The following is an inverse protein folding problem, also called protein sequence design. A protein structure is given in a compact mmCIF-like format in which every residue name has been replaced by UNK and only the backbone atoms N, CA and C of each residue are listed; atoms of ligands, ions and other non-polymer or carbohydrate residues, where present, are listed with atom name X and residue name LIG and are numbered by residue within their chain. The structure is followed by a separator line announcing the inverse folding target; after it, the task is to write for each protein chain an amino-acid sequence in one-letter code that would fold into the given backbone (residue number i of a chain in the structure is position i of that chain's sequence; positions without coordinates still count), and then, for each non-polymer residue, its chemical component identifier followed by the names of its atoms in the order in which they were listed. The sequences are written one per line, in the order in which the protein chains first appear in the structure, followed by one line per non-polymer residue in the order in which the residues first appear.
data_IF_045469389473
#
_entry.id   IF_045469389473
#
_cell.length_a   1.000
_cell.length_b   1.000
_cell.length_c   1.000
_cell.angle_alpha   90.00
_cell.angle_beta   90.00
_cell.angle_gamma   90.00
#
_symmetry.space_group_name_H-M   'P 1'
#
loop_
_entity.id
_entity.type
_entity.pdbx_description
1 polymer ?
#
# COMPACT_ATOMS: atom_id res chain seq x y z
N UNK A 1 20.85 18.98 6.16
CA UNK A 1 20.58 18.19 6.07
C UNK A 1 19.04 18.02 5.91
N UNK A 2 18.45 17.52 5.19
CA UNK A 2 16.97 17.60 5.18
C UNK A 2 16.13 16.77 6.39
N UNK A 3 15.06 17.53 7.10
CA UNK A 3 14.29 16.92 7.78
C UNK A 3 13.54 16.19 7.38
N UNK A 4 12.83 15.28 7.71
CA UNK A 4 11.47 14.49 7.53
C UNK A 4 10.68 14.26 8.64
N UNK A 5 9.82 14.79 9.32
CA UNK A 5 8.83 13.59 9.65
C UNK A 5 8.19 12.40 9.38
N UNK A 6 7.82 11.58 10.04
CA UNK A 6 7.29 10.07 9.74
C UNK A 6 5.89 9.87 11.12
N UNK A 7 5.13 10.16 10.58
CA UNK A 7 3.80 9.79 11.54
C UNK A 7 2.85 8.10 11.19
N UNK A 8 3.37 7.66 12.27
CA UNK A 8 3.31 5.92 11.88
C UNK A 8 4.44 4.88 12.51
N UNK A 9 4.12 4.50 13.73
CA UNK A 9 5.19 3.39 14.07
C UNK A 9 5.39 2.07 13.32
N UNK A 10 4.72 2.09 12.09
CA UNK A 10 3.54 0.38 11.98
C UNK A 10 5.76 0.10 10.89
N UNK A 11 6.03 -1.48 10.80
CA UNK A 11 6.89 -1.61 10.40
C UNK A 11 7.40 -1.15 9.00
N UNK A 12 6.50 -0.42 8.18
CA UNK A 12 6.84 0.54 7.59
C UNK A 12 7.30 1.96 7.44
N UNK A 13 6.72 2.53 8.46
CA UNK A 13 6.75 3.55 9.04
C UNK A 13 8.80 3.52 9.60
N UNK A 14 8.71 2.66 10.44
CA UNK A 14 10.31 2.39 10.99
C UNK A 14 11.51 2.11 9.62
N UNK A 15 11.01 1.25 8.74
CA UNK A 15 11.87 1.16 7.51
C UNK A 15 11.85 2.21 7.01
N UNK A 16 10.81 2.87 6.23
CA UNK A 16 11.47 4.69 5.92
C UNK A 16 12.33 5.73 6.98
N UNK A 17 11.81 5.52 8.01
CA UNK A 17 12.89 6.27 8.75
C UNK A 17 14.25 6.16 8.82
N UNK A 18 14.76 4.75 8.74
CA UNK A 18 15.87 4.23 8.98
C UNK A 18 16.48 4.40 7.56
N UNK A 19 15.81 3.91 6.66
CA UNK A 19 16.36 3.93 5.72
C UNK A 19 17.03 5.97 5.08
N UNK A 20 16.26 6.71 5.25
CA UNK A 20 16.41 7.64 5.13
C UNK A 20 17.56 8.19 6.23
N UNK A 21 17.32 7.72 7.38
CA UNK A 21 18.44 8.17 8.36
C UNK A 21 19.77 7.71 8.00
N UNK A 22 19.65 6.67 7.43
CA UNK A 22 20.70 5.96 7.27
C UNK A 22 21.91 6.77 6.08
N UNK A 23 21.05 7.20 5.19
CA UNK A 23 21.71 8.23 3.84
C UNK A 23 21.23 10.08 4.35
N UNK A 24 21.67 10.13 5.55
CA UNK A 24 22.13 11.46 6.35
C UNK A 24 20.88 12.36 6.35
N UNK A 25 19.23 12.12 6.56
CA UNK A 25 18.41 12.95 7.23
C UNK A 25 18.39 12.82 8.25
N UNK A 26 17.69 13.63 8.82
CA UNK A 26 17.37 14.10 9.92
C UNK A 26 15.86 13.71 9.96
N UNK A 27 15.79 12.16 10.63
CA UNK A 27 14.76 12.32 10.56
C UNK A 27 13.80 11.63 12.03
N UNK A 28 12.35 12.37 12.18
CA UNK A 28 11.64 12.67 13.41
C UNK A 28 10.48 11.51 13.24
N UNK A 29 10.30 10.51 13.70
CA UNK A 29 9.28 9.56 13.65
C UNK A 29 8.20 9.44 15.02
N UNK A 30 7.53 10.08 14.66
CA UNK A 30 6.20 10.11 15.64
C UNK A 30 5.72 9.21 16.16
N UNK A 31 5.71 8.46 17.13
CA UNK A 31 4.52 7.51 18.12
C UNK A 31 3.55 8.61 18.71
N UNK A 32 1.77 7.45 18.92
CA UNK A 32 1.00 7.87 19.43
C UNK A 32 1.11 8.10 20.64
N UNK A 33 1.95 7.80 21.74
CA UNK A 33 1.58 7.89 23.28
C UNK A 33 3.42 7.56 23.64
N UNK A 34 3.72 8.67 24.98
CA UNK A 34 5.03 8.15 25.21
C UNK A 34 5.81 6.76 25.95
N UNK A 35 4.44 6.30 26.22
CA UNK A 35 4.93 4.64 26.19
C UNK A 35 5.15 4.43 24.87
N UNK A 36 4.45 4.00 23.93
CA UNK A 36 5.02 3.56 22.88
C UNK A 36 6.98 4.18 22.23
N UNK A 37 6.81 5.92 22.24
CA UNK A 37 7.97 6.09 21.91
C UNK A 37 9.01 5.34 22.75
N UNK A 38 9.36 5.72 24.26
CA UNK A 38 9.44 4.96 25.42
C UNK A 38 10.44 3.63 24.83
N UNK A 39 8.77 2.48 24.42
CA UNK A 39 9.57 0.88 24.33
C UNK A 39 10.10 1.18 22.74
N UNK A 40 9.91 1.92 22.15
CA UNK A 40 10.71 2.26 20.81
C UNK A 40 12.64 2.39 20.70
N UNK A 41 12.53 3.48 21.58
CA UNK A 41 13.83 3.94 22.38
C UNK A 41 14.35 2.85 22.77
N UNK A 42 13.62 2.32 23.98
CA UNK A 42 14.47 0.63 24.97
C UNK A 42 14.53 -0.29 23.32
N UNK A 43 13.70 -0.69 22.62
CA UNK A 43 13.70 -1.46 21.45
C UNK A 43 14.95 -1.03 20.47
N UNK A 44 15.61 -0.13 20.52
CA UNK A 44 16.39 0.12 19.49
C UNK A 44 17.72 -1.01 19.67
N UNK A 45 17.62 -1.78 20.29
CA UNK A 45 18.50 -3.10 19.87
C UNK A 45 18.40 -4.62 19.36
N UNK A 46 17.23 -4.59 20.30
CA UNK A 46 16.10 -5.72 20.66
C UNK A 46 14.63 -5.47 20.25
N UNK A 47 13.86 -5.38 19.38
CA UNK A 47 12.89 -5.69 18.75
C UNK A 47 12.40 -6.75 18.08
N UNK A 48 11.26 -7.73 18.31
CA UNK A 48 11.35 -8.96 18.00
C UNK A 48 11.12 -8.67 16.51
N UNK A 49 10.33 -7.74 16.04
CA UNK A 49 9.98 -7.80 14.73
C UNK A 49 10.74 -7.01 13.88
N UNK A 50 12.17 -6.74 14.49
CA UNK A 50 13.19 -6.12 13.54
C UNK A 50 14.47 -6.80 14.10
N UNK A 51 14.35 -8.03 14.04
CA UNK A 51 15.67 -9.05 14.62
C UNK A 51 16.96 -8.88 14.28
N UNK A 52 17.53 -8.37 15.18
CA UNK A 52 19.22 -7.44 14.48
C UNK A 52 19.28 -6.61 13.92
N UNK A 53 17.84 -5.33 14.27
CA UNK A 53 18.28 -4.43 13.24
C UNK A 53 18.36 -3.00 14.08
N UNK A 54 19.87 -2.43 14.39
CA UNK A 54 19.87 -1.33 14.99
C UNK A 54 19.13 -0.02 14.29
N UNK A 55 18.29 0.79 15.53
CA UNK A 55 18.01 1.98 15.06
C UNK A 55 18.83 3.06 14.32
N UNK A 56 19.29 3.90 13.86
CA UNK A 56 20.20 4.62 13.85
C UNK A 56 19.91 6.28 13.79
N UNK A 57 21.25 6.50 14.48
CA UNK A 57 21.27 7.67 15.63
C UNK A 57 20.71 8.99 15.02
N UNK A 58 20.70 9.08 14.04
CA UNK A 58 19.74 10.25 12.96
C UNK A 58 18.27 9.74 13.00
N UNK A 59 17.62 9.14 13.71
CA UNK A 59 16.02 8.54 13.66
C UNK A 59 15.82 8.64 15.32
N UNK A 60 15.06 10.19 14.93
CA UNK A 60 14.78 10.49 16.16
C UNK A 60 13.44 10.03 16.63
N UNK A 61 12.73 9.53 17.83
CA UNK A 61 11.60 9.13 18.55
C UNK A 61 10.91 10.00 19.81
N UNK A 62 9.56 10.69 18.87
CA UNK A 62 9.05 11.84 20.08
C UNK A 62 7.43 11.56 19.71
N UNK A 63 6.73 11.35 21.27
CA UNK A 63 5.00 11.10 21.10
C UNK A 63 5.04 12.73 21.01
N UNK A 64 5.73 13.91 20.68
CA UNK A 64 5.38 15.17 20.46
C UNK A 64 4.84 15.58 19.06
N UNK A 65 3.64 16.07 18.23
CA UNK A 65 3.36 16.17 17.18
C UNK A 65 4.47 17.66 16.49
N UNK A 66 3.89 18.60 17.78
CA UNK A 66 5.02 19.96 17.45
C UNK A 66 6.19 19.54 17.19
N UNK A 67 7.16 18.51 17.60
CA UNK A 67 8.28 18.35 17.80
C UNK A 67 8.39 17.69 16.55
N UNK A 68 7.90 16.63 16.51
CA UNK A 68 7.93 15.63 15.16
C UNK A 68 7.74 16.64 13.86
N UNK A 69 6.61 17.67 14.02
CA UNK A 69 6.53 18.57 12.78
C UNK A 69 7.40 19.56 12.31
N UNK A 70 8.09 20.52 13.16
CA UNK A 70 8.95 21.49 13.40
C UNK A 70 10.38 21.54 12.27
N UNK A 71 9.99 22.61 11.23
CA UNK A 71 10.88 22.66 10.24
C UNK A 71 11.18 21.82 9.51
N UNK A 72 10.15 20.28 9.31
CA UNK A 72 10.64 19.57 8.24
C UNK A 72 9.99 20.04 6.59
N UNK A 73 10.49 19.27 6.11
CA UNK A 73 10.67 19.28 4.81
C UNK A 73 9.40 18.94 4.08
N UNK A 74 9.26 17.14 4.23
CA UNK A 74 8.19 16.69 4.28
C UNK A 74 8.00 15.87 5.24
N UNK A 75 6.38 15.20 5.34
CA UNK A 75 5.76 14.71 6.24
C UNK A 75 5.25 13.28 5.84
N UNK A 76 5.47 12.33 6.07
CA UNK A 76 5.16 11.36 5.90
C UNK A 76 4.24 10.59 6.23
N UNK A 77 3.31 9.82 5.93
CA UNK A 77 1.82 9.42 6.42
C UNK A 77 2.51 7.51 6.26
N UNK A 78 3.43 7.24 6.90
CA UNK A 78 2.61 5.55 7.44
C UNK A 78 2.02 4.65 7.99
N UNK A 79 0.63 5.27 8.02
CA UNK A 79 -0.20 4.57 8.90
C UNK A 79 -0.97 3.38 8.49
N UNK A 80 -1.62 2.45 8.93
CA UNK A 80 -3.11 1.93 8.01
C UNK A 80 -3.93 2.67 7.65
N UNK A 81 -4.36 2.43 6.66
CA UNK A 81 -5.42 2.78 5.49
C UNK A 81 -6.77 3.66 6.43
N UNK A 82 -7.04 2.46 7.18
CA UNK A 82 -8.42 3.18 8.27
C UNK A 82 -7.91 4.02 9.13
N UNK A 83 -6.62 4.66 9.37
CA UNK A 83 -6.38 5.34 10.48
C UNK A 83 -6.06 6.57 9.83
N UNK A 84 -5.92 6.83 8.73
CA UNK A 84 -5.08 8.17 7.89
C UNK A 84 -5.98 9.02 8.19
N UNK A 85 -7.45 9.03 8.13
CA UNK A 85 -8.12 10.84 8.27
C UNK A 85 -7.86 10.86 9.49
N UNK A 86 -7.95 9.94 10.55
CA UNK A 86 -7.58 10.54 12.63
C UNK A 86 -6.04 10.98 12.13
N UNK A 87 -5.31 10.48 11.51
CA UNK A 87 -3.54 11.11 11.51
C UNK A 87 -3.52 12.25 10.67
N UNK A 88 -4.10 12.29 9.84
CA UNK A 88 -3.96 13.64 8.86
C UNK A 88 -4.68 15.08 9.67
N UNK A 89 -6.19 14.64 10.47
CA UNK A 89 -6.33 16.01 10.84
C UNK A 89 -5.57 16.13 12.39
N UNK A 90 -4.82 15.00 13.18
CA UNK A 90 -4.16 15.65 13.75
C UNK A 90 -2.61 16.70 13.37
N UNK A 91 -2.38 16.07 12.58
CA UNK A 91 -1.30 16.32 11.08
C UNK A 91 -1.19 18.31 11.18
N UNK A 92 -2.59 18.42 10.08
CA UNK A 92 -3.13 19.10 9.22
C UNK A 92 -3.28 20.69 10.07
N UNK A 93 -2.99 21.12 11.33
CA UNK A 93 -2.79 22.12 11.97
C UNK A 93 -1.44 22.66 12.14
N UNK A 94 -0.44 21.86 12.03
CA UNK A 94 1.42 21.91 11.57
C UNK A 94 1.65 22.17 9.96
N UNK A 95 1.19 21.72 9.67
CA UNK A 95 1.14 22.02 8.47
C UNK A 95 1.61 23.29 7.56
N UNK A 96 2.23 23.67 6.42
CA UNK A 96 2.35 24.63 5.63
C UNK A 96 2.74 24.25 4.17
N UNK A 97 2.85 25.74 3.54
CA UNK A 97 2.67 25.42 2.41
C UNK A 97 4.02 25.02 1.49
N UNK A 98 5.24 24.98 2.40
CA UNK A 98 6.42 24.43 2.01
C UNK A 98 6.84 23.09 1.96
N UNK A 99 5.44 22.65 2.94
CA UNK A 99 5.93 20.71 3.11
C UNK A 99 5.23 20.00 1.87
N UNK A 100 6.10 18.81 1.62
CA UNK A 100 5.76 17.52 0.81
C UNK A 100 5.02 16.89 1.75
N UNK A 101 3.79 16.65 1.52
CA UNK A 101 2.64 15.41 2.51
C UNK A 101 2.54 14.19 1.65
N UNK A 102 3.70 13.07 2.11
CA UNK A 102 3.78 11.81 1.51
C UNK A 102 2.80 10.53 1.82
N UNK A 103 1.89 10.01 1.23
CA UNK A 103 1.23 8.76 1.67
C UNK A 103 2.17 8.08 1.34
N UNK A 104 2.12 7.19 2.65
CA UNK A 104 2.93 5.38 2.06
C UNK A 104 1.69 4.67 2.53
N UNK A 105 0.69 4.75 2.49
CA UNK A 105 -0.68 3.89 2.82
C UNK A 105 -0.85 3.37 1.46
N UNK A 106 -1.32 2.19 1.71
CA UNK A 106 -1.64 0.86 0.22
C UNK A 106 -2.68 0.34 0.72
N UNK A 107 -3.91 1.33 1.21
CA UNK A 107 -5.27 1.09 1.43
C UNK A 107 -6.18 2.15 0.77
N UNK A 108 -7.61 1.96 1.06
CA UNK A 108 -8.85 2.35 0.76
C UNK A 108 -9.44 3.20 2.06
N UNK A 109 -10.34 4.35 2.07
CA UNK A 109 -10.73 4.33 3.55
C UNK A 109 -12.46 3.75 2.78
N UNK A 110 -12.86 3.11 4.16
CA UNK A 110 -14.13 1.88 3.68
C UNK A 110 -15.77 3.27 4.06
N UNK A 111 -15.23 4.02 3.98
CA UNK A 111 -16.90 4.45 4.58
C UNK A 111 -16.63 5.66 3.59
N UNK A 112 -15.78 6.64 2.99
CA UNK A 112 -15.65 7.03 1.96
C UNK A 112 -15.67 6.53 0.21
N UNK A 113 -15.15 5.52 0.34
CA UNK A 113 -14.64 4.49 -0.99
C UNK A 113 -13.60 5.77 -1.19
N UNK A 114 -12.70 6.47 -0.77
CA UNK A 114 -11.66 7.20 -1.27
C UNK A 114 -10.10 6.37 -1.27
N UNK A 115 -9.03 7.32 -1.55
CA UNK A 115 -8.00 6.94 -2.08
C UNK A 115 -7.60 7.43 -1.23
N UNK A 116 -6.33 7.20 -0.91
CA UNK A 116 -5.64 7.78 1.04
C UNK A 116 -5.59 9.66 0.46
N UNK A 117 -4.69 9.77 -1.14
CA UNK A 117 -4.72 11.45 -1.35
C UNK A 117 -5.81 12.02 -1.45
N UNK A 118 -6.68 11.53 -1.50
CA UNK A 118 -8.52 12.28 -1.29
C UNK A 118 -8.78 12.16 -0.14
N UNK A 119 -8.55 11.51 1.10
CA UNK A 119 -8.73 11.55 2.33
C UNK A 119 -7.82 12.69 2.98
N UNK A 120 -6.53 12.81 2.66
CA UNK A 120 -5.78 13.76 2.85
C UNK A 120 -6.32 15.13 2.16
N UNK A 121 -6.59 15.17 1.09
CA UNK A 121 -7.36 16.38 0.46
C UNK A 121 -8.35 17.12 1.27
N UNK A 122 -9.20 16.20 1.87
CA UNK A 122 -10.63 16.19 2.66
C UNK A 122 -9.74 17.48 4.37
N UNK A 123 -8.82 17.03 4.56
CA UNK A 123 -8.64 17.21 5.73
C UNK A 123 -7.45 17.88 5.75
N UNK A 124 -6.77 18.80 5.12
CA UNK A 124 -5.96 19.86 4.96
C UNK A 124 -6.23 20.96 4.19
N UNK A 125 -5.57 22.06 4.35
CA UNK A 125 -5.83 23.51 4.00
C UNK A 125 -5.55 23.43 2.16
N UNK A 126 -6.68 23.76 1.36
CA UNK A 126 -6.80 23.60 -0.03
C UNK A 126 -5.24 24.11 -0.80
N UNK A 127 -4.63 24.61 -0.21
CA UNK A 127 -3.68 25.44 -0.81
C UNK A 127 -2.30 24.68 -0.70
N UNK A 128 -2.17 23.71 0.68
CA UNK A 128 -1.33 22.57 0.19
C UNK A 128 -1.55 21.56 -0.63
N UNK A 129 -3.27 21.17 -1.37
CA UNK A 129 -2.94 19.67 -2.10
C UNK A 129 -2.33 19.47 -3.24
N UNK A 130 -1.80 20.75 -3.52
CA UNK A 130 -0.58 20.50 -4.58
C UNK A 130 0.42 19.85 -4.33
N UNK A 131 0.73 19.66 -2.91
CA UNK A 131 1.97 19.20 -2.45
C UNK A 131 1.92 17.59 -1.66
N UNK A 132 0.80 17.02 -1.74
CA UNK A 132 0.42 15.85 -1.71
C UNK A 132 0.92 15.14 -3.10
N UNK A 133 1.76 14.03 -2.26
CA UNK A 133 2.66 13.21 -3.26
C UNK A 133 2.24 11.45 -2.94
N UNK A 134 2.41 10.41 -3.45
CA UNK A 134 1.96 9.16 -2.93
C UNK A 134 3.65 8.34 -3.14
N UNK A 135 4.01 7.50 -2.56
CA UNK A 135 4.72 6.35 -2.28
C UNK A 135 4.17 4.71 -2.77
N UNK A 136 4.56 4.26 -3.90
CA UNK A 136 4.12 2.73 -3.36
C UNK A 136 5.24 2.18 -4.44
N UNK A 137 5.32 0.64 -4.65
CA UNK A 137 6.15 -0.26 -5.30
C UNK A 137 6.52 -1.16 -4.32
N UNK A 138 7.44 -2.64 -5.13
CA UNK A 138 7.49 -3.36 -4.22
C UNK A 138 8.54 -3.24 -3.58
N UNK A 139 8.18 -3.08 -2.25
CA UNK A 139 8.81 -2.40 -0.83
C UNK A 139 8.50 -3.38 -0.06
N UNK A 140 9.00 -4.50 0.42
CA UNK A 140 8.89 -5.50 1.67
C UNK A 140 9.97 -5.09 2.90
N UNK A 141 9.15 -4.47 3.49
CA UNK A 141 9.99 -4.00 4.72
C UNK A 141 11.09 -4.80 5.15
N UNK A 142 10.90 -6.04 5.29
CA UNK A 142 11.95 -6.85 6.19
C UNK A 142 12.92 -6.73 5.50
N UNK A 143 13.29 -6.88 4.23
CA UNK A 143 14.19 -7.02 3.35
C UNK A 143 14.61 -5.83 2.87
N UNK A 144 14.28 -4.61 3.40
CA UNK A 144 14.81 -3.14 3.36
C UNK A 144 15.59 -3.34 3.98
N UNK A 145 15.16 -3.90 5.73
CA UNK A 145 15.51 -3.63 7.09
C UNK A 145 17.28 -4.63 6.78
N UNK A 146 17.05 -5.86 5.82
CA UNK A 146 18.20 -6.35 5.87
C UNK A 146 19.51 -5.89 4.86
N UNK A 147 18.77 -4.69 4.22
CA UNK A 147 19.72 -3.97 3.24
C UNK A 147 19.71 -4.87 1.92
N UNK A 148 18.64 -5.59 1.94
CA UNK A 148 18.31 -6.00 0.05
C UNK A 148 17.69 -4.72 -0.93
N UNK A 149 18.47 -4.39 -1.71
CA UNK A 149 17.97 -3.21 -2.77
C UNK A 149 16.25 -3.40 -2.88
N UNK A 150 15.62 -2.29 -2.56
CA UNK A 150 14.31 -1.87 -3.30
C UNK A 150 13.98 -0.81 -3.81
N UNK A 151 12.84 -1.00 -4.86
CA UNK A 151 12.61 0.61 -5.77
C UNK A 151 10.89 0.35 -5.73
N UNK A 152 10.91 2.03 -5.38
CA UNK A 152 9.73 2.25 -5.43
C UNK A 152 9.25 3.89 -6.53
N UNK A 153 8.00 3.79 -6.31
CA UNK A 153 7.60 5.18 -7.20
C UNK A 153 7.29 6.26 -5.99
N UNK A 154 7.67 7.14 -6.33
CA UNK A 154 6.92 8.19 -5.60
C UNK A 154 5.96 9.04 -6.77
N UNK A 155 4.99 9.56 -6.84
CA UNK A 155 3.93 10.24 -7.58
C UNK A 155 3.15 11.79 -6.83
N UNK A 156 3.21 12.45 -7.76
CA UNK A 156 2.07 13.66 -7.84
C UNK A 156 1.66 14.79 -8.94
N UNK A 157 0.61 15.05 -8.95
CA UNK A 157 0.13 15.48 -10.07
C UNK A 157 0.83 16.44 -10.73
N UNK A 158 1.71 17.22 -10.11
CA UNK A 158 2.81 17.83 -10.74
C UNK A 158 4.38 17.27 -10.97
N UNK A 159 4.75 16.98 -11.78
CA UNK A 159 5.90 16.78 -11.98
C UNK A 159 7.31 17.62 -11.23
N UNK A 160 7.65 18.80 -11.18
CA UNK A 160 8.10 19.56 -9.77
C UNK A 160 8.14 18.82 -9.02
N UNK A 161 6.63 18.59 -8.17
CA UNK A 161 6.47 17.82 -6.83
C UNK A 161 7.07 16.71 -6.40
N UNK A 162 6.80 15.94 -7.80
CA UNK A 162 6.86 14.29 -8.35
C UNK A 162 8.80 14.55 -8.05
N UNK A 163 9.57 15.32 -8.52
CA UNK A 163 11.20 15.58 -8.24
C UNK A 163 11.44 15.94 -7.48
N UNK A 164 10.97 17.03 -6.79
CA UNK A 164 10.91 17.70 -5.35
C UNK A 164 11.07 16.30 -4.62
N UNK A 165 9.78 15.61 -4.50
CA UNK A 165 9.97 14.67 -3.48
C UNK A 165 11.05 13.02 -3.94
N UNK A 166 11.40 13.07 -5.26
CA UNK A 166 12.54 12.01 -5.31
C UNK A 166 13.65 12.22 -4.36
N UNK A 167 13.87 13.91 -4.97
CA UNK A 167 15.07 14.21 -4.60
C UNK A 167 15.51 14.24 -2.86
N UNK A 168 14.31 14.63 -1.71
CA UNK A 168 13.92 14.56 -1.01
C UNK A 168 14.22 12.91 -0.42
N UNK A 169 13.87 12.00 -0.87
CA UNK A 169 13.49 10.67 -0.57
C UNK A 169 14.28 9.73 -0.87
N UNK A 170 14.61 9.60 -1.96
CA UNK A 170 15.58 8.70 -2.86
C UNK A 170 16.86 8.29 -2.03
N UNK A 171 17.53 6.84 -1.93
CA UNK A 171 18.42 6.70 -0.98
C UNK A 171 19.14 5.23 -1.84
N UNK A 172 19.66 5.09 -1.74
CA UNK A 172 21.10 4.01 -2.05
C UNK A 172 20.14 2.50 -1.78
N UNK A 173 19.36 2.86 -0.86
CA UNK A 173 18.67 0.74 -0.38
C UNK A 173 17.11 1.37 -0.79
N UNK A 174 16.73 2.42 -1.32
CA UNK A 174 15.37 2.85 -1.49
C UNK A 174 15.42 3.53 -3.27
N UNK A 175 15.56 2.84 -4.10
CA UNK A 175 15.79 3.90 -5.43
C UNK A 175 14.34 3.98 -5.71
N UNK A 176 13.42 5.41 -5.82
CA UNK A 176 12.65 5.65 -5.95
C UNK A 176 12.78 6.37 -7.67
N UNK A 177 11.52 5.91 -8.54
CA UNK A 177 10.97 6.45 -9.32
C UNK A 177 10.03 7.79 -9.64
N UNK A 178 9.76 9.09 -10.67
CA UNK A 178 8.77 9.51 -10.50
C UNK A 178 7.82 9.48 -11.74
N UNK A 179 6.32 9.43 -11.17
CA UNK A 179 5.42 9.53 -11.88
C UNK A 179 4.53 10.40 -11.91
N UNK A 180 3.41 10.79 -12.70
CA UNK A 180 2.25 11.78 -12.17
C UNK A 180 0.94 11.24 -12.00
N UNK A 181 1.10 9.51 -12.27
CA UNK A 181 -0.69 9.30 -11.94
C UNK A 181 -0.33 8.82 -11.11
N UNK A 182 -1.26 9.76 -10.29
CA UNK A 182 -1.17 9.97 -8.52
C UNK A 182 -2.42 8.22 -8.51
N UNK A 183 -3.58 8.43 -9.41
CA UNK A 183 -4.81 7.67 -9.14
C UNK A 183 -4.18 5.64 -9.14
N UNK A 184 -3.27 5.94 -10.44
CA UNK A 184 -2.41 4.57 -10.71
C UNK A 184 -1.81 4.01 -9.72
N UNK A 185 -0.59 4.51 -8.66
CA UNK A 185 0.61 4.63 -7.79
C UNK A 185 -0.77 3.92 -6.83
N UNK A 186 -1.48 4.76 -6.30
CA UNK A 186 -2.42 4.14 -4.96
C UNK A 186 -3.05 3.07 -5.56
N UNK A 187 -3.87 2.82 -6.81
CA UNK A 187 -4.56 1.93 -7.17
C UNK A 187 -3.64 0.43 -7.15
N UNK A 188 -2.88 0.79 -7.80
CA UNK A 188 -1.95 -0.30 -8.13
C UNK A 188 -1.78 -1.00 -6.50
N UNK A 189 -1.04 -0.25 -5.77
CA UNK A 189 -0.86 -0.54 -4.25
C UNK A 189 -1.91 -0.76 -3.23
N UNK A 190 -2.98 -0.31 -3.66
CA UNK A 190 -3.97 -0.79 -2.41
C UNK A 190 -4.71 -2.28 -3.02
N UNK A 191 -4.93 -2.60 -4.18
CA UNK A 191 -6.00 -3.30 -4.71
C UNK A 191 -5.17 -4.50 -5.16
N UNK A 192 -3.65 -4.68 -5.04
CA UNK A 192 -3.22 -5.53 -5.33
C UNK A 192 -2.94 -6.53 -4.25
N UNK A 193 -3.62 -6.05 -3.46
CA UNK A 193 -3.27 -6.60 -1.56
C UNK A 193 -4.82 -7.86 -1.43
N UNK A 194 -5.62 -7.93 -2.79
CA UNK A 194 -7.10 -8.57 -2.80
C UNK A 194 -6.38 -9.65 -3.32
N UNK A 195 -5.54 -9.70 -4.28
CA UNK A 195 -4.86 -10.49 -5.31
C UNK A 195 -4.10 -11.35 -4.06
N UNK A 196 -3.23 -10.90 -3.25
CA UNK A 196 -2.58 -11.47 -2.54
C UNK A 196 -3.20 -12.40 -1.30
N UNK A 197 -4.38 -12.01 -1.46
CA UNK A 197 -5.16 -12.88 -0.30
C UNK A 197 -5.81 -14.28 -1.27
N UNK A 198 -6.01 -14.18 -2.38
CA UNK A 198 -6.09 -15.06 -3.62
C UNK A 198 -4.91 -16.09 -3.87
N UNK A 199 -4.20 -15.71 -3.97
CA UNK A 199 -2.58 -16.16 -3.91
C UNK A 199 -2.75 -17.08 -2.75
N UNK A 200 -2.71 -16.56 -1.65
CA UNK A 200 -2.39 -17.55 -0.18
C UNK A 200 -3.51 -18.40 0.04
N UNK A 201 -4.61 -18.02 -0.99
CA UNK A 201 -5.74 -18.97 -0.66
C UNK A 201 -5.33 -20.61 -2.16
N UNK A 202 -4.86 -20.39 -2.78
CA UNK A 202 -4.05 -21.03 -4.44
C UNK A 202 -3.22 -21.58 -3.38
N UNK A 203 -1.85 -20.97 -2.21
CA UNK A 203 -1.07 -21.44 -2.13
C UNK A 203 -1.48 -22.86 -1.23
N UNK A 204 -2.17 -22.20 -0.03
CA UNK A 204 -3.07 -23.08 0.61
C UNK A 204 -4.30 -24.22 0.39
N UNK A 205 -4.44 -23.87 -0.74
CA UNK A 205 -5.28 -25.11 -1.51
C UNK A 205 -4.13 -25.86 -2.34
N UNK A 206 -2.63 -25.55 -1.70
CA UNK A 206 -1.77 -26.44 -2.83
C UNK A 206 -2.26 -26.29 -4.24
N UNK A 207 -2.73 -25.55 -5.03
CA UNK A 207 -2.65 -25.16 -5.69
C UNK A 207 -1.06 -24.89 -6.48
N UNK A 208 -0.76 -25.06 -7.91
CA UNK A 208 0.94 -24.73 -8.42
C UNK A 208 0.77 -23.46 -8.82
N UNK A 209 2.07 -23.16 -9.63
CA UNK A 209 2.74 -22.37 -9.73
C UNK A 209 1.99 -21.52 -11.29
N UNK A 210 1.41 -22.54 -12.02
CA UNK A 210 0.11 -22.19 -13.26
C UNK A 210 -0.88 -21.67 -12.73
N UNK A 211 -1.59 -22.22 -11.68
CA UNK A 211 -2.53 -21.27 -10.86
C UNK A 211 -2.32 -20.28 -10.56
N UNK A 212 -1.27 -19.71 -9.79
CA UNK A 212 -0.44 -18.86 -9.31
C UNK A 212 -0.80 -17.65 -10.42
N UNK A 213 -0.25 -17.62 -11.02
CA UNK A 213 0.65 -17.15 -12.47
C UNK A 213 -0.59 -16.46 -13.07
N UNK A 214 -1.89 -17.39 -13.60
CA UNK A 214 -2.95 -17.18 -13.91
C UNK A 214 -4.05 -16.36 -12.78
N UNK A 215 -3.94 -16.43 -11.81
CA UNK A 215 -4.74 -15.69 -10.80
C UNK A 215 -4.13 -14.49 -10.82
N UNK A 216 -2.16 -13.97 -10.71
CA UNK A 216 -2.04 -13.06 -10.63
C UNK A 216 -2.15 -12.10 -12.11
N UNK A 217 -2.05 -12.89 -13.29
CA UNK A 217 -2.13 -12.08 -14.47
C UNK A 217 -3.68 -11.56 -14.76
N UNK A 218 -4.64 -12.18 -14.47
CA UNK A 218 -6.09 -11.95 -14.21
C UNK A 218 -6.39 -11.23 -13.44
N UNK A 219 -6.06 -11.29 -12.31
CA UNK A 219 -6.27 -9.95 -11.33
C UNK A 219 -5.60 -8.74 -11.42
N UNK A 220 -4.72 -8.81 -12.15
CA UNK A 220 -3.66 -7.62 -13.06
C UNK A 220 -4.94 -6.68 -13.94
N UNK A 221 -5.66 -7.61 -14.17
CA UNK A 221 -6.64 -6.89 -15.25
C UNK A 221 -7.95 -6.26 -14.62
N UNK A 222 -8.05 -6.95 -13.01
CA UNK A 222 -8.74 -6.21 -12.50
C UNK A 222 -8.76 -4.84 -12.11
N UNK A 223 -7.29 -5.14 -11.75
CA UNK A 223 -6.94 -4.01 -10.95
C UNK A 223 -6.69 -2.83 -11.81
N UNK A 224 -6.14 -3.15 -13.23
CA UNK A 224 -6.33 -2.22 -14.20
C UNK A 224 -7.66 -1.44 -14.85
N UNK A 225 -8.75 -2.67 -14.40
CA UNK A 225 -9.76 -2.44 -14.71
C UNK A 225 -10.30 -1.19 -14.65
N UNK A 226 -10.60 -1.57 -12.94
CA UNK A 226 -11.14 -1.00 -11.83
C UNK A 226 -10.14 0.33 -12.13
N UNK A 227 -9.02 0.66 -11.91
CA UNK A 227 -7.88 2.00 -12.17
C UNK A 227 -8.39 2.80 -13.01
N UNK A 228 -8.57 2.39 -14.15
CA UNK A 228 -8.88 2.69 -15.83
C UNK A 228 -10.43 3.81 -15.24
N UNK A 229 -11.11 3.34 -15.08
CA UNK A 229 -12.59 3.61 -14.49
C UNK A 229 -12.69 4.80 -13.33
N UNK A 230 -11.73 4.87 -12.79
CA UNK A 230 -11.47 5.73 -12.02
C UNK A 230 -10.49 7.03 -12.48
N UNK A 231 -9.79 6.89 -13.72
CA UNK A 231 -9.02 7.93 -14.12
C UNK A 231 -7.42 7.73 -14.01
N UNK A 232 -7.25 6.28 -13.73
CA UNK A 232 -5.39 5.78 -13.71
C UNK A 232 -5.24 5.66 -15.20
N UNK A 233 -3.75 6.10 -15.59
CA UNK A 233 -2.93 5.58 -16.68
C UNK A 233 -3.18 4.42 -16.59
N UNK A 234 -3.68 3.20 -18.08
CA UNK A 234 -3.36 1.67 -17.51
C UNK A 234 -1.87 1.37 -18.17
N UNK A 235 -1.13 1.97 -18.34
CA UNK A 235 0.59 1.32 -18.37
C UNK A 235 0.91 1.77 -16.79
N UNK A 236 0.34 2.40 -16.29
CA UNK A 236 1.17 2.44 -14.68
C UNK A 236 1.01 0.76 -13.90
N UNK A 237 -0.19 0.48 -14.69
CA UNK A 237 -0.30 -1.18 -14.19
C UNK A 237 0.55 -1.93 -14.10
N UNK A 238 0.93 -1.74 -15.24
CA UNK A 238 2.38 -2.26 -16.09
C UNK A 238 3.90 -2.42 -15.56
N UNK A 239 3.49 -0.90 -14.57
CA UNK A 239 4.64 -0.47 -13.97
C UNK A 239 5.12 -1.08 -12.23
N UNK A 240 6.07 -1.10 -11.78
CA UNK A 240 6.70 -0.82 -10.58
C UNK A 240 5.30 -0.85 -9.42
N UNK A 241 4.64 -0.30 -9.22
CA UNK A 241 3.46 0.09 -8.88
C UNK A 241 1.87 -0.97 -9.06
N UNK A 242 1.77 -1.93 -10.18
CA UNK A 242 1.08 -2.42 -10.59
C UNK A 242 2.04 -3.83 -10.86
N UNK A 243 2.52 -4.88 -11.58
CA UNK A 243 2.64 -5.68 -11.67
C UNK A 243 4.14 -6.15 -10.98
N UNK A 244 4.56 -5.14 -10.58
CA UNK A 244 5.85 -5.07 -9.62
C UNK A 244 5.63 -5.52 -8.23
N UNK A 245 4.95 -4.54 -7.38
CA UNK A 245 4.42 -4.77 -6.05
C UNK A 245 3.43 -6.12 -6.38
N UNK A 246 2.29 -6.38 -7.05
CA UNK A 246 1.46 -7.27 -7.33
C UNK A 246 2.44 -8.62 -7.28
N UNK A 247 3.22 -9.21 -8.28
CA UNK A 247 4.00 -10.39 -8.28
C UNK A 247 4.92 -10.47 -6.50
N UNK A 248 5.73 -9.17 -6.22
CA UNK A 248 6.19 -9.62 -4.95
C UNK A 248 5.75 -9.75 -3.90
N UNK A 249 4.14 -9.68 -3.79
CA UNK A 249 3.02 -8.99 -2.74
C UNK A 249 2.59 -10.70 -2.91
N UNK A 250 2.37 -10.86 -3.74
CA UNK A 250 1.67 -12.42 -4.47
C UNK A 250 2.52 -13.84 -3.99
N UNK A 251 3.76 -13.41 -4.08
CA UNK A 251 5.11 -14.19 -3.97
C UNK A 251 5.63 -14.48 -2.71
N UNK A 252 5.54 -13.39 -2.11
CA UNK A 252 6.15 -13.51 -0.70
C UNK A 252 5.71 -13.95 0.49
N UNK A 253 6.31 -14.64 1.32
CA UNK A 253 5.69 -15.29 2.57
C UNK A 253 5.23 -13.99 3.46
N UNK A 254 6.30 -12.71 3.46
CA UNK A 254 6.63 -12.24 4.35
C UNK A 254 4.55 -10.72 3.96
N UNK A 255 4.31 -11.67 3.14
CA UNK A 255 2.69 -10.72 2.73
C UNK A 255 1.51 -11.25 3.42
N UNK A 256 1.32 -9.86 4.46
CA UNK A 256 0.73 -10.15 5.29
C UNK A 256 -0.90 -10.53 4.85
N UNK A 257 -1.41 -10.41 3.82
CA UNK A 257 -2.56 -10.46 2.79
C UNK A 257 -2.46 -12.03 2.50
N UNK A 258 -1.09 -12.44 2.00
CA UNK A 258 -0.76 -13.85 1.49
C UNK A 258 -1.04 -14.94 2.85
N UNK A 259 -0.83 -14.72 3.96
CA UNK A 259 -0.71 -15.46 5.41
C UNK A 259 -2.19 -15.62 5.35
N UNK A 260 -3.01 -14.51 5.24
CA UNK A 260 -4.65 -14.57 5.29
C UNK A 260 -5.28 -15.50 4.76
N UNK A 261 -4.98 -15.68 3.47
CA UNK A 261 -5.54 -16.24 2.50
C UNK A 261 -5.49 -17.71 2.58
N UNK A 262 -4.13 -18.06 3.14
CA UNK A 262 -3.72 -19.41 3.72
C UNK A 262 -4.45 -19.78 4.68
N UNK A 263 -4.25 -19.34 5.74
CA UNK A 263 -4.86 -19.86 7.04
C UNK A 263 -6.10 -19.87 7.19
N UNK A 264 -6.82 -19.02 6.31
CA UNK A 264 -8.32 -19.12 5.30
C UNK A 264 -8.61 -20.71 5.37
N UNK A 265 -7.58 -21.11 4.20
CA UNK A 265 -7.70 -22.44 3.69
C UNK A 265 -7.64 -23.64 4.80
N UNK A 266 -7.21 -23.18 6.10
CA UNK A 266 -6.78 -24.03 7.12
C UNK A 266 -8.15 -24.33 8.03
N UNK A 267 -9.42 -23.77 7.43
CA UNK A 267 -10.51 -23.64 8.60
C UNK A 267 -10.72 -22.73 9.49
N UNK A 268 -9.60 -21.74 10.06
CA UNK A 268 -9.51 -20.72 10.64
C UNK A 268 -10.71 -19.55 10.41
N UNK A 269 -11.53 -19.30 11.30
CA UNK A 269 -12.14 -17.95 11.00
C UNK A 269 -11.56 -16.58 11.01
N UNK A 270 -11.92 -15.87 10.29
CA UNK A 270 -11.14 -14.18 9.74
C UNK A 270 -10.91 -13.68 11.20
N UNK A 271 -11.33 -13.90 12.15
CA UNK A 271 -11.71 -13.52 13.29
C UNK A 271 -10.49 -13.78 14.39
N UNK A 272 -10.31 -15.24 14.13
CA UNK A 272 -8.94 -16.23 14.92
C UNK A 272 -7.69 -15.76 13.85
N UNK A 273 -8.14 -15.35 12.84
CA UNK A 273 -6.90 -15.09 12.18
C UNK A 273 -6.32 -13.04 12.29
N UNK A 274 -6.71 -12.40 12.70
CA UNK A 274 -6.41 -11.30 12.41
C UNK A 274 -6.08 -11.10 14.44
N UNK A 275 -6.82 -11.89 15.14
CA UNK A 275 -6.24 -12.24 16.16
C UNK A 275 -4.50 -12.38 16.83
N UNK A 276 -4.36 -13.05 15.95
CA UNK A 276 -3.06 -13.78 15.93
C UNK A 276 -2.08 -13.42 14.95
N UNK A 277 -2.49 -12.26 14.54
CA UNK A 277 -1.17 -11.35 13.20
C UNK A 277 -1.04 -10.04 13.98
N UNK A 278 0.60 -9.66 14.19
CA UNK A 278 0.97 -8.95 14.07
C UNK A 278 0.80 -7.89 13.16
N UNK A 279 -0.20 -6.48 13.16
CA UNK A 279 -0.20 -6.15 12.09
C UNK A 279 -1.52 -5.98 11.29
N UNK A 280 -1.93 -4.96 10.32
CA UNK A 280 -3.13 -5.44 9.29
C UNK A 280 -2.55 -5.68 7.93
N UNK A 281 -3.65 -6.17 7.33
CA UNK A 281 -4.12 -6.90 6.38
C UNK A 281 -5.11 -5.93 5.79
N UNK A 282 -4.33 -5.14 5.10
CA UNK A 282 -4.56 -3.92 3.97
C UNK A 282 -6.17 -4.51 3.05
N UNK A 283 -5.84 -5.69 2.60
CA UNK A 283 -6.75 -6.39 1.64
C UNK A 283 -8.07 -6.63 2.46
N UNK A 284 -8.31 -6.76 3.65
CA UNK A 284 -9.53 -7.09 4.09
C UNK A 284 -10.39 -5.61 3.87
N UNK A 285 -9.99 -4.44 4.11
CA UNK A 285 -10.61 -3.65 3.98
C UNK A 285 -10.97 -3.14 2.58
N UNK A 286 -9.88 -3.62 1.52
CA UNK A 286 -9.98 -3.25 0.29
C UNK A 286 -10.58 -3.57 -0.33
N UNK A 287 -10.82 -5.17 -0.29
CA UNK A 287 -11.64 -5.73 -0.90
C UNK A 287 -13.21 -5.09 -0.84
N UNK A 288 -13.70 -5.17 0.48
CA UNK A 288 -14.98 -4.05 0.64
C UNK A 288 -15.03 -2.79 -0.37
N UNK A 289 -13.89 -1.96 -0.47
CA UNK A 289 -13.95 -0.93 -1.61
C UNK A 289 -14.03 -1.18 -2.32
N UNK A 290 -13.49 -2.39 -3.16
CA UNK A 290 -13.41 -2.43 -4.83
C UNK A 290 -14.50 -3.21 -4.79
N UNK A 291 -15.00 -4.00 -4.30
CA UNK A 291 -16.16 -4.72 -4.40
C UNK A 291 -17.24 -3.56 -4.90
N UNK A 292 -17.73 -2.40 -3.79
CA UNK A 292 -18.22 -1.41 -3.81
C UNK A 292 -18.11 -0.48 -4.92
N UNK A 293 -17.18 -0.52 -5.64
CA UNK A 293 -16.54 0.51 -6.79
C UNK A 293 -17.23 -0.38 -7.87
N UNK A 294 -16.60 -1.86 -7.74
CA UNK A 294 -16.59 -2.66 -8.89
C UNK A 294 -18.18 -2.22 -9.43
N UNK A 295 -18.96 -2.58 -8.06
CA UNK A 295 -20.37 -2.47 -8.21
C UNK A 295 -21.05 -1.06 -8.74
N UNK A 296 -21.08 0.14 -8.52
CA UNK A 296 -20.47 1.45 -8.85
C UNK A 296 -20.80 1.67 -10.39
N UNK A 297 -19.35 1.07 -10.68
CA UNK A 297 -19.04 1.22 -12.00
C UNK A 297 -19.43 0.21 -12.97
N UNK A 298 -20.02 -0.56 -12.50
CA UNK A 298 -20.99 -2.04 -13.23
C UNK A 298 -19.30 -2.92 -13.98
N UNK A 299 -18.35 -3.06 -13.13
CA UNK A 299 -17.36 -3.57 -13.66
C UNK A 299 -16.99 -5.33 -13.37
N UNK A 300 -16.99 -6.10 -14.13
CA UNK A 300 -16.82 -7.31 -13.98
C UNK A 300 -15.33 -7.70 -13.31
N UNK A 301 -15.46 -7.76 -11.69
CA UNK A 301 -13.82 -8.73 -11.03
C UNK A 301 -14.09 -9.73 -10.31
N UNK A 302 -14.57 -10.47 -11.31
CA UNK A 302 -14.55 -12.01 -10.60
C UNK A 302 -13.66 -12.22 -9.31
N UNK A 303 -12.54 -12.27 -9.29
CA UNK A 303 -11.79 -12.81 -8.16
C UNK A 303 -12.07 -11.63 -7.08
N UNK A 304 -11.64 -10.11 -7.30
CA UNK A 304 -12.14 -9.58 -6.18
C UNK A 304 -13.51 -9.84 -5.28
N UNK A 305 -14.62 -10.40 -6.25
CA UNK A 305 -15.83 -11.29 -5.68
C UNK A 305 -15.77 -12.08 -5.16
N UNK A 306 -14.83 -13.28 -5.49
CA UNK A 306 -14.93 -14.35 -4.73
C UNK A 306 -13.91 -14.10 -3.40
N UNK A 307 -12.81 -13.44 -3.76
CA UNK A 307 -12.25 -12.84 -2.53
C UNK A 307 -13.37 -12.50 -1.50
N UNK A 308 -14.17 -11.11 -1.95
CA UNK A 308 -15.42 -10.81 -0.87
C UNK A 308 -16.44 -11.71 -0.15
N UNK A 309 -16.96 -12.72 -1.14
CA UNK A 309 -17.41 -13.63 -0.81
C UNK A 309 -16.90 -14.93 0.29
N UNK A 310 -15.69 -14.97 0.34
CA UNK A 310 -15.01 -15.47 1.11
C UNK A 310 -14.69 -15.10 2.49
N UNK A 311 -14.44 -13.85 2.35
CA UNK A 311 -14.24 -13.28 3.58
C UNK A 311 -15.13 -12.84 4.28
N UNK A 312 -16.37 -12.87 4.04
CA UNK A 312 -17.61 -11.93 4.34
C UNK A 312 -19.06 -12.43 4.40
N UNK A 313 -19.12 -13.14 3.42
CA UNK A 313 -20.40 -14.16 2.60
C UNK A 313 -20.17 -15.46 3.10
N UNK A 314 -19.02 -15.98 3.61
CA UNK A 314 -19.31 -17.64 4.35
C UNK A 314 -18.85 -18.36 3.11
N UNK A 315 -18.29 -18.07 2.24
CA UNK A 315 -18.22 -18.51 1.19
C UNK A 315 -16.62 -19.83 1.24
N UNK A 316 -16.62 -21.30 1.13
CA UNK A 316 -15.70 -21.72 1.34
C UNK A 316 -14.39 -21.16 0.05
N UNK A 317 -13.06 -20.77 0.64
CA UNK A 317 -11.94 -20.72 0.26
C UNK A 317 -12.08 -21.92 -1.62
N UNK A 318 -12.19 -23.28 -1.26
CA UNK A 318 -12.44 -24.52 -2.60
C UNK A 318 -13.48 -24.24 -3.30
N UNK A 319 -14.46 -23.90 -2.51
CA UNK A 319 -15.63 -23.70 -3.62
C UNK A 319 -15.27 -22.08 -4.80
N UNK A 320 -14.69 -21.27 -3.93
CA UNK A 320 -14.52 -19.84 -4.67
C UNK A 320 -13.51 -20.47 -5.65
N UNK A 321 -12.41 -21.28 -5.49
CA UNK A 321 -11.39 -21.20 -6.47
C UNK A 321 -11.73 -22.19 -7.56
N UNK A 322 -12.72 -23.18 -7.17
CA UNK A 322 -13.26 -24.26 -8.33
C UNK A 322 -14.41 -23.34 -9.14
N UNK A 323 -15.20 -22.59 -8.42
CA UNK A 323 -15.95 -21.47 -9.24
C UNK A 323 -15.18 -20.47 -10.21
N UNK A 324 -14.19 -19.91 -9.89
CA UNK A 324 -13.02 -18.91 -10.81
C UNK A 324 -12.84 -19.79 -12.09
N UNK A 325 -12.31 -21.26 -11.86
CA UNK A 325 -11.81 -21.89 -12.55
C UNK A 325 -12.82 -22.91 -13.41
N UNK A 326 -14.41 -22.35 -13.28
CA UNK A 326 -15.36 -22.99 -14.06
C UNK A 326 -15.91 -22.05 -15.19
N UNK A 327 -15.17 -21.09 -15.42
CA UNK A 327 -15.69 -20.15 -16.16
C UNK A 327 -16.05 -20.34 -17.72
N UNK A 328 -16.89 -20.19 -18.11
CA UNK A 328 -16.83 -20.99 -19.35
C UNK A 328 -15.78 -19.92 -20.41
N UNK A 329 -15.37 -20.44 -21.07
CA UNK A 329 -14.32 -19.81 -22.43
C UNK A 329 -14.56 -18.67 -23.13
N UNK A 330 -14.27 -17.59 -22.40
CA UNK A 330 -14.38 -16.03 -23.23
C UNK A 330 -13.23 -16.29 -23.61
N UNK A 331 -13.21 -15.74 -25.16
CA UNK A 331 -11.41 -14.63 -25.21
C UNK A 331 -10.78 -13.87 -24.08
N UNK A 332 -9.18 -13.89 -24.42
CA UNK A 332 -8.90 -13.98 -23.33
C UNK A 332 -8.58 -12.18 -23.35
N UNK A 333 -8.74 -11.66 -23.95
CA UNK A 333 -9.14 -9.72 -24.18
C UNK A 333 -10.58 -9.52 -23.64
N UNK A 334 -11.52 -10.68 -23.66
CA UNK A 334 -13.00 -10.31 -23.81
C UNK A 334 -13.63 -9.93 -22.27
N UNK A 335 -13.08 -8.68 -22.00
CA UNK A 335 -14.02 -7.65 -21.29
C UNK A 335 -14.23 -6.89 -21.99
N UNK A 336 -15.80 -6.03 -21.89
CA UNK A 336 -15.92 -4.99 -22.55
C UNK A 336 -15.26 -4.36 -23.10
N UNK A 337 -15.33 -3.94 -24.56
CA UNK A 337 -14.28 -3.32 -25.32
C UNK A 337 -13.58 -2.20 -24.64
N UNK A 338 -12.18 -2.48 -24.25
CA UNK A 338 -11.04 -1.97 -24.04
C UNK A 338 -10.96 -1.07 -25.16
N UNK A 339 -11.18 0.42 -24.88
CA UNK A 339 -10.63 1.42 -26.08
C UNK A 339 -9.70 1.42 -25.70
N UNK A 340 -8.57 0.76 -25.71
CA UNK A 340 -7.28 1.10 -25.48
C UNK A 340 -6.03 0.87 -27.11
N UNK A 341 -7.22 0.53 -28.26
CA UNK A 341 -6.85 0.63 -29.42
C UNK A 341 -6.86 1.87 -29.73
N UNK A 342 -7.92 3.03 -29.15
CA UNK A 342 -8.54 4.56 -29.60
C UNK A 342 -7.05 5.04 -29.25
N UNK A 343 -5.81 5.28 -28.00
CA UNK A 343 -4.58 5.69 -28.12
C UNK A 343 -3.73 5.60 -28.79
N UNK A 344 -4.07 4.68 -29.73
CA UNK A 344 -3.06 4.60 -31.03
C UNK A 344 -3.17 4.76 -32.51
N UNK A 345 -4.53 5.80 -32.67
CA UNK A 345 -5.00 6.38 -33.47
C UNK A 345 -4.95 7.63 -33.25
N UNK A 346 -3.87 8.44 -33.49
CA UNK A 346 -3.04 9.77 -33.75
C UNK A 346 -1.57 9.49 -34.37
#
# INVERSE_FOLDING_TARGET
MPKVAIIGTTTWGITLGMVLARNRAEVRLWARTEQEATELRKARYHSPSFSGVILPTGLAITSSLGEALAGVKAVILAVPSHRMRQNIKLVAKYLDGSMLIVSAAKGLEIDSNQRMSQVIADEINPDFRSNICVLSGPNLSQEILQGLPAVAVVAAWDEAVARKAHRLLNTHDLCLYTNTDVIGVELGGALKNIIALGAGIADGLGYGDNAKAALITRGLTEIAALGVALGANPLTFSGLTGLGDLIATCSSQLSRNHYVGVELTKGRSLEEIIKSMNGVAEGLSTTIVAHNLARQFKLEMPITEKIYQVLYEGLSPRQAALELMEVKAKHELAGRRWQLFSLFKR
#
